data_IF_984906958659
#
_entry.id   IF_984906958659
#
_cell.length_a   1.000
_cell.length_b   1.000
_cell.length_c   1.000
_cell.angle_alpha   90.00
_cell.angle_beta   90.00
_cell.angle_gamma   90.00
#
_symmetry.space_group_name_H-M   'P 1'
#
loop_
_entity.id
_entity.type
_entity.pdbx_description
1 polymer ?
#
# COMPACT_ATOMS: atom_id res chain seq x y z
N UNK A 1 -28.64 -40.09 33.43
CA UNK A 1 -27.61 -40.53 33.49
C UNK A 1 -26.97 -39.42 32.10
N UNK A 2 -25.48 -39.00 32.28
CA UNK A 2 -25.22 -36.99 32.22
C UNK A 2 -24.79 -37.47 30.49
N UNK A 3 -25.78 -36.97 29.67
CA UNK A 3 -25.66 -36.38 27.85
C UNK A 3 -23.77 -35.53 27.85
N UNK A 4 -22.58 -35.70 27.86
CA UNK A 4 -21.79 -35.19 27.77
C UNK A 4 -21.02 -34.29 26.20
N UNK A 5 -21.91 -33.17 26.01
CA UNK A 5 -21.60 -32.86 24.47
C UNK A 5 -19.96 -31.75 24.64
N UNK A 6 -19.13 -32.32 24.45
CA UNK A 6 -17.97 -31.52 23.57
C UNK A 6 -18.05 -30.70 23.01
N UNK A 7 -18.34 -29.45 23.43
CA UNK A 7 -18.08 -28.41 22.91
C UNK A 7 -16.15 -28.02 22.36
N UNK A 8 -15.92 -28.39 21.02
CA UNK A 8 -14.86 -28.11 20.55
C UNK A 8 -14.78 -26.35 20.19
N UNK A 9 -14.10 -25.94 20.99
CA UNK A 9 -14.04 -24.72 20.66
C UNK A 9 -12.83 -24.65 19.74
N UNK A 10 -12.85 -24.62 18.36
CA UNK A 10 -12.38 -23.49 17.36
C UNK A 10 -11.60 -22.15 17.91
N UNK A 11 -10.56 -22.32 18.61
CA UNK A 11 -9.67 -21.37 19.05
C UNK A 11 -8.89 -21.36 17.90
N UNK A 12 -9.29 -20.12 16.99
CA UNK A 12 -8.60 -19.28 15.53
C UNK A 12 -8.05 -19.03 16.42
N UNK A 13 -6.70 -19.33 16.24
CA UNK A 13 -4.79 -18.24 16.65
C UNK A 13 -5.51 -17.18 15.36
N UNK A 14 -5.29 -16.26 16.16
CA UNK A 14 -4.64 -15.15 15.61
C UNK A 14 -3.45 -15.31 14.81
N UNK A 15 -3.45 -15.06 13.27
CA UNK A 15 -2.17 -15.42 12.85
C UNK A 15 -1.37 -14.37 13.19
N UNK A 16 -0.10 -14.24 13.34
CA UNK A 16 1.17 -13.24 13.59
C UNK A 16 0.83 -12.39 12.81
N UNK A 17 0.74 -11.27 12.83
CA UNK A 17 0.95 -10.23 12.21
C UNK A 17 2.10 -10.08 11.03
N UNK A 18 2.09 -10.55 9.93
CA UNK A 18 2.67 -10.26 8.45
C UNK A 18 3.94 -9.31 8.88
N UNK A 19 4.51 -9.31 9.63
CA UNK A 19 5.88 -8.60 10.21
C UNK A 19 6.75 -8.59 9.32
N UNK A 20 7.20 -9.94 8.38
CA UNK A 20 8.30 -9.94 6.82
C UNK A 20 7.88 -9.32 5.93
N UNK A 21 6.16 -9.01 5.87
CA UNK A 21 5.57 -8.58 4.77
C UNK A 21 5.94 -6.97 4.69
N UNK A 22 4.99 -6.72 5.63
CA UNK A 22 5.48 -4.81 5.97
C UNK A 22 6.80 -4.07 5.55
N UNK A 23 7.83 -4.93 6.02
CA UNK A 23 8.99 -5.06 5.67
C UNK A 23 9.77 -5.20 4.14
N UNK A 24 9.27 -6.29 3.94
CA UNK A 24 9.39 -6.54 2.30
C UNK A 24 8.39 -5.15 1.75
N UNK A 25 7.16 -4.85 1.87
CA UNK A 25 6.51 -3.94 0.95
C UNK A 25 7.19 -2.56 0.90
N UNK A 26 7.58 -2.16 2.51
CA UNK A 26 8.41 -1.22 2.59
C UNK A 26 9.67 -1.07 1.58
N UNK A 27 10.50 -2.25 1.36
CA UNK A 27 11.85 -2.05 0.82
C UNK A 27 11.44 -2.07 -0.69
N UNK A 28 10.28 -2.70 -0.84
CA UNK A 28 9.45 -2.72 -2.91
C UNK A 28 9.47 -1.02 -2.77
N UNK A 29 8.13 -0.51 -1.84
CA UNK A 29 8.10 1.18 -1.91
C UNK A 29 9.39 1.86 -2.45
N UNK A 30 10.47 1.64 -1.23
CA UNK A 30 12.04 2.91 -1.62
C UNK A 30 12.48 2.42 -2.80
N UNK A 31 12.27 0.78 -3.22
CA UNK A 31 12.83 0.61 -4.32
C UNK A 31 12.04 1.29 -6.01
N UNK A 32 10.81 1.02 -5.64
CA UNK A 32 10.11 1.24 -6.67
C UNK A 32 9.89 2.90 -7.54
N UNK A 33 10.31 2.89 -8.98
CA UNK A 33 10.18 4.45 -9.46
C UNK A 33 8.57 4.44 -10.38
N UNK A 34 7.97 5.62 -9.62
CA UNK A 34 6.75 5.88 -10.50
C UNK A 34 6.72 7.02 -11.59
N UNK A 35 6.38 6.68 -12.93
CA UNK A 35 6.51 7.47 -14.22
C UNK A 35 4.75 8.00 -14.09
N UNK A 36 4.82 9.25 -14.64
CA UNK A 36 3.61 9.97 -14.83
C UNK A 36 3.66 10.77 -15.97
N UNK A 37 2.46 10.24 -16.73
CA UNK A 37 2.36 11.02 -17.55
C UNK A 37 0.71 11.38 -18.45
N UNK A 38 0.32 11.85 -19.16
CA UNK A 38 -0.90 12.12 -20.05
C UNK A 38 -0.93 11.27 -21.29
N UNK A 39 -2.16 10.43 -21.63
CA UNK A 39 -2.57 10.19 -22.76
C UNK A 39 -2.80 11.08 -24.12
N UNK A 40 -2.57 10.70 -25.56
CA UNK A 40 -3.10 11.91 -26.25
C UNK A 40 -4.61 12.43 -26.21
N UNK A 41 -5.23 11.78 -25.33
CA UNK A 41 -6.75 12.30 -24.68
C UNK A 41 -6.71 13.55 -23.43
N UNK A 42 -4.99 13.83 -23.02
CA UNK A 42 -5.37 13.97 -21.83
C UNK A 42 -5.37 13.74 -20.68
N UNK A 43 -6.27 11.96 -20.59
CA UNK A 43 -6.23 11.46 -19.75
C UNK A 43 -4.63 11.07 -18.68
N UNK A 44 -4.99 11.41 -17.13
CA UNK A 44 -3.78 10.91 -16.67
C UNK A 44 -3.53 9.68 -16.41
N UNK A 45 -2.06 9.28 -16.86
CA UNK A 45 -1.73 7.94 -16.90
C UNK A 45 -0.43 7.19 -15.36
N UNK A 46 -0.02 6.31 -15.23
CA UNK A 46 0.64 6.11 -14.10
C UNK A 46 1.40 4.92 -14.74
N UNK A 47 2.64 4.50 -14.52
CA UNK A 47 3.18 3.44 -14.59
C UNK A 47 4.22 2.98 -13.19
N UNK A 48 4.18 1.43 -12.83
CA UNK A 48 4.95 1.46 -11.78
C UNK A 48 6.18 0.81 -12.54
N UNK A 49 7.43 0.88 -12.23
CA UNK A 49 8.65 -0.52 -12.05
C UNK A 49 8.43 -1.30 -11.74
N UNK A 50 8.17 -1.42 -10.79
CA UNK A 50 7.30 -2.48 -10.00
C UNK A 50 6.28 -2.83 -9.07
N UNK A 51 5.50 -3.88 -8.81
CA UNK A 51 4.49 -3.58 -7.92
C UNK A 51 5.05 -3.79 -6.19
N UNK A 52 4.31 -3.12 -5.29
CA UNK A 52 5.16 -3.55 -4.02
C UNK A 52 4.79 -4.77 -3.25
N UNK A 53 3.44 -5.02 -3.97
CA UNK A 53 2.77 -6.74 -3.49
C UNK A 53 2.06 -6.15 -2.86
N UNK A 54 1.41 -4.89 -2.73
CA UNK A 54 0.14 -4.87 -2.12
C UNK A 54 -0.45 -3.91 -3.03
N UNK A 55 -1.66 -4.35 -3.85
CA UNK A 55 -2.62 -3.73 -4.77
C UNK A 55 -3.58 -2.45 -3.98
N UNK A 56 -4.02 -1.89 -3.45
CA UNK A 56 -3.85 -0.66 -2.38
C UNK A 56 -3.01 0.51 -2.62
N UNK A 57 -2.08 -0.18 -1.96
CA UNK A 57 -0.74 0.45 -1.74
C UNK A 57 -0.34 1.28 -3.26
N UNK A 58 -0.15 0.10 -4.10
CA UNK A 58 0.19 0.53 -5.56
C UNK A 58 -0.82 1.75 -5.88
N UNK A 59 -2.10 1.46 -5.48
CA UNK A 59 -3.49 2.44 -6.22
C UNK A 59 -3.06 3.75 -5.56
N UNK A 60 -2.71 3.68 -4.36
CA UNK A 60 -2.35 4.97 -3.56
C UNK A 60 -1.53 5.82 -4.14
N UNK A 61 -0.08 5.07 -4.29
CA UNK A 61 1.01 5.55 -4.91
C UNK A 61 0.40 6.36 -6.54
N UNK A 62 -0.24 5.63 -7.23
CA UNK A 62 -0.68 7.00 -8.70
C UNK A 62 -1.80 7.55 -8.20
N UNK A 63 -2.95 7.67 -7.57
CA UNK A 63 -3.44 8.51 -7.11
C UNK A 63 -2.25 9.84 -6.77
N UNK A 64 -1.61 9.37 -5.13
CA UNK A 64 -0.86 10.46 -4.79
C UNK A 64 -0.08 11.14 -6.12
N UNK A 65 0.67 10.59 -7.06
CA UNK A 65 1.64 10.88 -8.62
C UNK A 65 0.56 11.53 -9.09
N UNK A 66 -0.72 11.30 -9.45
CA UNK A 66 -2.04 12.04 -9.89
C UNK A 66 -2.09 13.70 -9.23
N UNK A 67 -2.15 13.71 -8.01
CA UNK A 67 -1.88 14.97 -7.00
C UNK A 67 -1.19 15.82 -6.80
N UNK A 68 -0.04 14.77 -7.21
CA UNK A 68 1.38 16.00 -7.32
C UNK A 68 1.65 16.31 -8.61
N UNK A 69 0.99 15.90 -9.38
CA UNK A 69 1.11 16.57 -11.28
C UNK A 69 0.20 17.23 -11.11
N UNK A 70 -0.81 17.10 -10.54
CA UNK A 70 -2.15 18.48 -10.24
C UNK A 70 -2.21 19.88 -9.69
N UNK A 71 -0.59 19.49 -8.70
CA UNK A 71 -0.08 20.27 -7.81
C UNK A 71 0.89 21.08 -8.00
N UNK A 72 0.89 21.07 -9.41
CA UNK A 72 2.12 21.73 -10.38
C UNK A 72 3.72 20.88 -10.07
N UNK A 73 3.89 19.99 -9.48
CA UNK A 73 5.07 19.63 -10.33
C UNK A 73 4.63 18.55 -11.70
N UNK A 74 5.28 19.21 -12.60
CA UNK A 74 4.90 19.41 -13.93
C UNK A 74 6.32 18.95 -14.58
N UNK A 75 7.58 18.90 -14.49
CA UNK A 75 8.69 17.83 -14.67
C UNK A 75 8.88 16.47 -14.31
N UNK A 76 9.33 15.66 -14.45
CA UNK A 76 9.13 13.94 -13.97
C UNK A 76 10.26 14.16 -12.72
N UNK A 77 11.33 15.25 -12.63
CA UNK A 77 11.81 15.51 -11.33
C UNK A 77 11.47 15.88 -10.25
N UNK A 78 10.49 17.38 -10.48
CA UNK A 78 9.76 17.43 -9.32
C UNK A 78 8.21 16.42 -9.17
N UNK A 79 7.80 15.79 -9.84
CA UNK A 79 6.90 14.95 -9.97
C UNK A 79 7.53 13.55 -8.99
N UNK A 80 8.86 13.03 -9.00
CA UNK A 80 9.61 12.43 -8.53
C UNK A 80 9.68 12.46 -7.16
N UNK A 81 10.22 13.62 -6.81
CA UNK A 81 10.35 14.38 -5.44
C UNK A 81 9.00 14.47 -4.50
N UNK A 82 8.12 14.52 -5.14
CA UNK A 82 6.65 15.18 -4.63
C UNK A 82 5.99 13.31 -3.88
N UNK A 83 6.54 12.40 -4.64
CA UNK A 83 6.04 10.82 -4.59
C UNK A 83 6.72 10.77 -3.44
N UNK A 84 8.18 10.53 -3.59
CA UNK A 84 9.19 10.06 -2.33
C UNK A 84 9.04 10.79 -0.95
N UNK A 85 8.64 12.07 -1.23
CA UNK A 85 8.01 13.12 -0.03
C UNK A 85 6.68 12.18 0.45
N UNK A 86 5.96 11.12 -0.03
CA UNK A 86 5.06 11.04 0.57
C UNK A 86 4.93 9.61 0.79
N UNK A 87 5.90 8.47 0.03
CA UNK A 87 6.04 6.95 0.42
C UNK A 87 5.84 6.85 2.35
N UNK A 88 6.52 7.34 2.99
CA UNK A 88 6.52 7.02 4.41
C UNK A 88 5.09 6.95 5.17
N UNK A 89 4.18 8.36 4.61
CA UNK A 89 2.68 8.37 5.10
C UNK A 89 1.90 7.31 4.38
N UNK A 90 1.86 6.76 3.07
CA UNK A 90 1.51 5.34 2.89
C UNK A 90 2.04 4.63 3.23
N UNK A 91 2.85 3.83 3.51
CA UNK A 91 3.51 2.81 4.39
C UNK A 91 3.12 2.75 5.74
N UNK A 92 2.58 4.31 6.36
CA UNK A 92 2.12 4.15 7.84
C UNK A 92 0.42 4.27 7.51
N UNK A 93 0.41 4.02 6.62
CA UNK A 93 -1.25 3.71 6.11
C UNK A 93 -1.69 2.18 6.20
N UNK A 94 -0.48 1.92 5.72
CA UNK A 94 -0.61 0.14 5.47
C UNK A 94 -0.41 -0.22 6.75
N UNK A 95 0.80 0.03 7.28
CA UNK A 95 0.74 -0.74 9.13
C UNK A 95 -0.17 -0.12 9.80
N UNK A 96 -0.88 0.92 10.08
CA UNK A 96 -2.29 0.92 10.17
C UNK A 96 -3.57 0.23 10.43
N UNK A 97 -3.59 -0.08 8.73
CA UNK A 97 -4.57 -1.20 8.01
C UNK A 97 -4.65 -2.33 8.95
N UNK A 98 -3.04 -3.04 9.12
CA UNK A 98 -2.59 -4.18 9.58
C UNK A 98 -3.04 -4.81 10.71
N UNK A 99 -2.32 -3.67 11.43
CA UNK A 99 -2.94 -3.59 12.92
C UNK A 99 -4.41 -3.41 13.36
N UNK A 100 -5.45 -2.51 12.40
CA UNK A 100 -6.86 -2.27 12.75
C UNK A 100 -7.52 -3.76 12.50
N UNK A 101 -7.20 -4.53 11.54
CA UNK A 101 -7.18 -6.10 11.01
C UNK A 101 -7.16 -6.86 12.04
N UNK A 102 -5.85 -6.74 13.03
CA UNK A 102 -5.54 -7.53 13.79
C UNK A 102 -6.21 -7.60 15.15
N UNK A 103 -7.08 -6.89 15.38
CA UNK A 103 -7.65 -6.55 16.41
C UNK A 103 -8.98 -7.78 16.77
N UNK A 104 -9.21 -8.05 17.80
CA UNK A 104 -9.86 -9.47 18.27
C UNK A 104 -10.97 -9.00 18.06
#
# INVERSE_FOLDING_TARGET
>A
MIALALALAVQGTPLPAEEPDIVVIGRRLAALSVRVGRDPQGRFTCGLSQSTGNARLDEQLCRTAAKCVKTGAIDQGAAAACIDRRKPALLEGVRRTLAAGARP
#
